data_IF_271755717896
#
_entry.id   IF_271755717896
#
_cell.length_a   1.000
_cell.length_b   1.000
_cell.length_c   1.000
_cell.angle_alpha   90.00
_cell.angle_beta   90.00
_cell.angle_gamma   90.00
#
_symmetry.space_group_name_H-M   'P 1'
#
loop_
_entity.id
_entity.type
_entity.pdbx_description
1 polymer ?
#
# COMPACT_ATOMS: atom_id res chain seq x y z
N UNK A 1 -28.94 2.82 -28.08
CA UNK A 1 -27.94 3.50 -26.67
C UNK A 1 -27.34 2.09 -27.12
N UNK A 2 -25.85 1.01 -27.25
CA UNK A 2 -25.75 -0.32 -27.03
C UNK A 2 -25.26 -0.32 -25.69
N UNK A 3 -25.51 -0.90 -24.67
CA UNK A 3 -26.00 -1.25 -23.10
C UNK A 3 -24.58 -2.37 -23.32
N UNK A 4 -23.08 -1.29 -23.33
CA UNK A 4 -22.05 -3.05 -23.55
C UNK A 4 -22.21 -3.44 -21.80
N UNK A 5 -22.68 -4.66 -21.80
CA UNK A 5 -23.28 -5.51 -20.44
C UNK A 5 -21.82 -6.22 -20.83
N UNK A 6 -20.94 -6.15 -20.10
CA UNK A 6 -19.14 -6.51 -19.91
C UNK A 6 -19.10 -7.15 -18.38
N UNK A 7 -18.94 -8.41 -18.11
CA UNK A 7 -18.67 -8.97 -16.99
C UNK A 7 -17.55 -8.22 -16.39
N UNK A 8 -17.53 -7.21 -15.77
CA UNK A 8 -16.26 -6.60 -14.51
C UNK A 8 -16.20 -7.57 -13.52
N UNK A 9 -15.17 -8.29 -13.49
CA UNK A 9 -14.41 -8.71 -12.51
C UNK A 9 -14.30 -8.06 -11.14
N UNK A 10 -15.11 -8.89 -10.51
CA UNK A 10 -15.24 -8.01 -8.59
C UNK A 10 -13.64 -7.21 -8.18
N UNK A 11 -13.03 -7.84 -8.60
CA UNK A 11 -11.12 -7.09 -8.46
C UNK A 11 -10.89 -6.20 -8.75
N UNK A 12 -11.82 -5.67 -9.64
CA UNK A 12 -10.72 -4.38 -9.95
C UNK A 12 -11.35 -3.06 -10.32
N UNK A 13 -11.74 -2.58 -8.78
CA UNK A 13 -10.87 -1.36 -8.34
C UNK A 13 -11.91 -1.08 -6.91
N UNK A 14 -11.64 -0.47 -5.99
CA UNK A 14 -12.63 0.36 -5.34
C UNK A 14 -11.67 1.66 -6.11
N UNK A 15 -13.07 2.87 -5.78
CA UNK A 15 -12.08 4.18 -5.89
C UNK A 15 -11.46 4.65 -5.20
N UNK A 16 -10.50 5.58 -5.05
CA UNK A 16 -9.69 6.50 -4.21
C UNK A 16 -9.77 7.98 -4.65
N UNK A 17 -9.48 9.08 -3.78
CA UNK A 17 -9.01 10.46 -4.14
C UNK A 17 -8.41 10.63 -5.63
N UNK A 18 -7.40 10.31 -5.94
CA UNK A 18 -7.00 10.46 -7.05
C UNK A 18 -7.75 9.37 -8.31
N UNK A 19 -8.47 8.21 -8.41
CA UNK A 19 -9.44 8.05 -9.62
C UNK A 19 -10.02 8.57 -9.46
N UNK A 20 -11.58 8.82 -8.70
CA UNK A 20 -12.53 9.28 -8.02
C UNK A 20 -12.80 10.63 -9.52
N UNK A 21 -11.92 11.46 -9.83
CA UNK A 21 -12.05 12.24 -10.64
C UNK A 21 -12.05 12.40 -12.02
N UNK A 22 -11.29 10.74 -12.43
CA UNK A 22 -10.62 10.09 -13.32
C UNK A 22 -12.12 9.66 -14.81
N UNK A 23 -11.88 10.35 -15.58
CA UNK A 23 -12.72 10.03 -16.69
C UNK A 23 -13.22 8.43 -16.94
N UNK A 24 -12.10 7.74 -16.51
CA UNK A 24 -12.11 6.24 -16.38
C UNK A 24 -11.72 5.88 -14.96
N UNK A 25 -12.82 5.58 -14.19
CA UNK A 25 -12.51 5.69 -13.00
C UNK A 25 -12.78 3.70 -12.80
N UNK A 26 -13.10 3.07 -13.72
CA UNK A 26 -13.13 1.67 -13.27
C UNK A 26 -11.74 1.09 -14.01
N UNK A 27 -11.09 1.69 -14.51
CA UNK A 27 -9.81 1.65 -15.11
C UNK A 27 -9.60 -0.24 -15.99
N UNK A 28 -10.53 0.11 -16.80
CA UNK A 28 -10.71 -0.95 -17.94
C UNK A 28 -10.69 -0.41 -19.15
N UNK A 29 -10.02 -0.36 -20.05
CA UNK A 29 -9.97 0.17 -21.37
C UNK A 29 -11.20 -0.42 -21.86
N UNK A 30 -11.55 -1.36 -22.05
CA UNK A 30 -12.52 -1.93 -22.82
C UNK A 30 -14.09 -1.41 -22.41
N UNK A 31 -14.46 -0.46 -21.32
CA UNK A 31 -15.04 -0.35 -20.33
C UNK A 31 -15.39 1.18 -20.09
N UNK A 32 -16.83 1.34 -20.54
CA UNK A 32 -16.66 3.30 -20.58
C UNK A 32 -18.28 2.90 -19.66
N UNK A 33 -17.95 3.91 -18.42
CA UNK A 33 -19.04 4.07 -17.45
C UNK A 33 -20.13 5.09 -17.77
N UNK A 34 -21.19 4.09 -18.14
CA UNK A 34 -22.80 4.52 -18.68
C UNK A 34 -23.53 5.71 -17.39
N UNK A 35 -24.09 6.34 -18.03
CA UNK A 35 -25.14 7.65 -17.28
C UNK A 35 -24.87 8.79 -17.06
N UNK A 36 -25.51 9.39 -15.78
CA UNK A 36 -24.96 11.37 -15.87
C UNK A 36 -24.48 10.65 -14.37
N UNK A 37 -23.66 11.16 -13.91
CA UNK A 37 -23.01 11.44 -12.57
C UNK A 37 -22.38 12.75 -11.99
N UNK A 38 -22.18 12.90 -10.73
CA UNK A 38 -21.96 14.43 -10.67
C UNK A 38 -20.72 14.11 -9.41
N UNK A 39 -19.55 13.90 -9.74
CA UNK A 39 -18.47 14.01 -8.79
C UNK A 39 -17.92 15.37 -7.85
N UNK A 40 -18.32 15.08 -6.23
CA UNK A 40 -17.92 16.62 -5.48
C UNK A 40 -16.61 15.93 -4.67
N UNK A 41 -15.55 16.86 -4.35
CA UNK A 41 -14.99 16.83 -3.79
C UNK A 41 -14.12 17.53 -3.23
N UNK A 42 -13.39 17.97 -2.26
CA UNK A 42 -12.69 18.73 -1.27
C UNK A 42 -11.00 18.65 -1.09
N UNK A 43 -10.78 19.66 -1.33
CA UNK A 43 -8.77 19.30 -1.05
C UNK A 43 -8.16 20.53 0.09
N UNK A 44 -7.56 19.93 0.50
CA UNK A 44 -6.98 21.02 1.43
C UNK A 44 -5.27 20.58 1.65
N UNK A 45 -4.30 21.42 1.11
CA UNK A 45 -2.89 21.42 0.96
C UNK A 45 -2.56 22.57 2.22
N UNK A 46 -1.94 21.94 3.07
CA UNK A 46 -0.68 23.10 3.51
C UNK A 46 0.87 22.85 3.21
N UNK A 47 1.21 23.43 2.61
CA UNK A 47 2.73 23.54 2.48
C UNK A 47 3.96 24.51 3.10
N UNK A 48 5.12 24.02 3.07
CA UNK A 48 6.55 24.48 3.90
C UNK A 48 7.17 24.96 3.16
N UNK A 49 7.48 26.69 3.27
CA UNK A 49 8.51 26.54 2.30
C UNK A 49 9.92 25.90 2.62
N UNK A 50 10.89 25.07 2.35
CA UNK A 50 11.87 24.96 2.93
C UNK A 50 13.31 25.84 2.18
N UNK A 51 13.92 26.88 2.93
CA UNK A 51 14.45 27.92 2.51
C UNK A 51 16.32 27.37 2.61
N UNK A 52 16.53 26.43 1.65
CA UNK A 52 17.56 25.87 1.80
C UNK A 52 18.63 27.01 0.51
N UNK A 53 19.86 27.69 1.21
CA UNK A 53 20.52 28.83 0.56
C UNK A 53 21.12 28.16 -0.65
N UNK A 54 20.53 27.00 -1.37
CA UNK A 54 21.00 26.41 -2.46
C UNK A 54 19.97 26.69 -3.33
N UNK A 55 19.80 27.77 -4.36
CA UNK A 55 18.63 27.82 -5.81
C UNK A 55 17.56 27.52 -5.95
N UNK A 56 17.29 25.86 -5.41
CA UNK A 56 15.37 25.65 -5.51
C UNK A 56 14.88 25.39 -4.15
N UNK A 57 14.12 26.23 -4.24
CA UNK A 57 12.98 26.53 -3.23
C UNK A 57 11.52 25.64 -3.63
N UNK A 58 11.40 24.28 -3.54
CA UNK A 58 10.89 23.55 -3.67
C UNK A 58 9.74 23.41 -2.36
N UNK A 59 8.26 23.73 -2.39
CA UNK A 59 7.58 24.18 -1.23
C UNK A 59 7.06 22.26 -0.84
N UNK A 60 7.24 21.94 0.14
CA UNK A 60 7.26 20.50 1.16
C UNK A 60 5.52 20.18 1.40
N UNK A 61 4.37 19.68 0.98
CA UNK A 61 3.30 19.17 1.43
C UNK A 61 3.26 18.79 3.20
N UNK A 62 3.11 19.59 4.07
CA UNK A 62 2.89 18.85 5.49
C UNK A 62 1.96 18.49 5.92
N UNK A 63 0.56 18.71 4.88
CA UNK A 63 -0.54 18.43 5.18
C UNK A 63 -1.72 18.14 4.34
N UNK A 64 -1.55 17.06 4.31
CA UNK A 64 -3.08 16.86 2.72
C UNK A 64 -4.17 16.46 3.06
N UNK A 65 -5.27 17.20 2.99
CA UNK A 65 -6.74 16.59 3.12
C UNK A 65 -7.21 16.25 2.31
N UNK A 66 -7.99 15.36 1.89
CA UNK A 66 -8.52 15.32 0.49
C UNK A 66 -9.80 14.16 0.83
N UNK A 67 -10.95 14.92 0.59
CA UNK A 67 -12.27 13.46 0.81
C UNK A 67 -13.40 13.77 -1.08
N UNK A 68 -14.02 12.77 -0.98
CA UNK A 68 -14.60 12.97 -2.58
C UNK A 68 -15.81 11.44 -2.46
N UNK A 69 -16.77 12.25 -3.17
CA UNK A 69 -18.17 11.09 -3.44
C UNK A 69 -18.79 11.39 -4.74
N UNK A 70 -19.28 9.99 -5.27
CA UNK A 70 -20.03 10.66 -6.56
C UNK A 70 -21.87 10.61 -6.24
N UNK A 71 -22.23 11.00 -7.17
CA UNK A 71 -23.78 11.07 -7.24
C UNK A 71 -24.03 10.40 -8.68
N UNK A 72 -24.91 9.32 -8.51
CA UNK A 72 -25.46 9.50 -9.96
C UNK A 72 -27.30 9.30 -9.81
N UNK A 73 -27.93 9.88 -11.48
CA UNK A 73 -29.06 9.48 -11.09
C UNK A 73 -29.77 8.68 -11.36
N UNK A 74 -29.37 7.61 -11.77
CA UNK A 74 -29.74 6.20 -11.82
C UNK A 74 -28.94 5.03 -11.40
N UNK A 75 -29.35 3.71 -10.54
CA UNK A 75 -28.51 2.59 -10.20
C UNK A 75 -27.89 2.12 -11.46
N UNK A 76 -26.96 1.95 -11.24
CA UNK A 76 -25.94 0.57 -12.22
C UNK A 76 -25.68 -0.44 -12.03
N UNK A 77 -26.12 -1.60 -11.97
CA UNK A 77 -25.82 -2.67 -11.37
C UNK A 77 -24.62 -3.17 -12.22
N UNK A 78 -24.23 -3.06 -13.37
CA UNK A 78 -23.02 -3.22 -13.98
C UNK A 78 -21.64 -2.53 -14.00
N UNK A 79 -21.78 -1.86 -12.74
CA UNK A 79 -20.57 -1.00 -12.31
C UNK A 79 -19.95 -2.50 -11.31
N UNK A 80 -18.50 -2.25 -10.92
CA UNK A 80 -17.78 -3.25 -9.97
C UNK A 80 -18.62 -3.13 -8.90
N UNK A 81 -18.76 -3.84 -7.95
CA UNK A 81 -19.53 -3.56 -6.67
C UNK A 81 -18.49 -3.00 -5.25
N UNK A 82 -16.91 -3.42 -5.58
CA UNK A 82 -16.11 -3.27 -4.83
C UNK A 82 -15.63 -1.73 -5.12
N UNK A 83 -16.42 -0.86 -6.25
CA UNK A 83 -16.39 1.04 -6.54
C UNK A 83 -17.23 1.10 -5.56
N UNK A 84 -18.19 0.93 -5.19
CA UNK A 84 -19.68 1.65 -4.65
C UNK A 84 -20.20 2.18 -6.07
N UNK A 85 -19.67 2.34 -7.07
CA UNK A 85 -20.28 3.49 -8.05
C UNK A 85 -21.57 2.75 -9.02
N UNK A 86 -21.90 1.90 -8.58
CA UNK A 86 -23.07 1.28 -8.95
C UNK A 86 -24.73 2.14 -8.18
N UNK A 87 -24.12 2.33 -7.49
CA UNK A 87 -25.55 3.08 -6.33
C UNK A 87 -25.50 4.65 -6.49
N UNK A 88 -26.82 4.98 -6.21
CA UNK A 88 -27.26 6.36 -6.24
C UNK A 88 -26.27 7.80 -5.77
N UNK A 89 -25.87 7.08 -4.87
CA UNK A 89 -24.20 7.73 -3.93
C UNK A 89 -23.42 6.92 -3.55
N UNK A 90 -21.91 7.04 -4.17
CA UNK A 90 -21.00 6.58 -4.07
C UNK A 90 -20.28 6.09 -2.24
N UNK A 91 -19.42 5.44 -1.78
CA UNK A 91 -18.79 5.66 -0.90
C UNK A 91 -18.04 6.62 -0.47
N UNK A 92 -17.62 7.65 0.36
CA UNK A 92 -17.15 8.84 0.80
C UNK A 92 -15.37 8.30 0.70
N UNK A 93 -14.59 8.75 -0.13
CA UNK A 93 -13.25 7.90 0.00
C UNK A 93 -12.60 9.27 0.64
N UNK A 94 -11.68 9.32 1.72
CA UNK A 94 -10.60 10.12 1.98
C UNK A 94 -9.37 9.43 1.87
N UNK A 95 -8.62 10.89 1.96
CA UNK A 95 -6.63 10.61 2.16
C UNK A 95 -6.50 11.97 3.60
N UNK A 96 -5.51 11.47 4.53
CA UNK A 96 -4.92 12.34 5.11
C UNK A 96 -3.57 11.80 5.09
N UNK A 97 -2.35 12.72 4.16
CA UNK A 97 -1.17 12.93 4.20
C UNK A 97 -1.09 13.84 5.32
N UNK A 98 0.35 13.35 6.42
CA UNK A 98 1.17 14.27 7.20
C UNK A 98 2.66 13.96 6.81
N UNK A 99 3.43 14.95 6.61
CA UNK A 99 4.73 15.10 6.58
C UNK A 99 5.34 15.97 7.12
N UNK A 100 5.50 16.67 8.31
CA UNK A 100 5.88 17.08 9.15
C UNK A 100 7.01 17.79 9.00
N UNK A 101 7.65 16.55 8.64
CA UNK A 101 9.84 17.14 8.65
C UNK A 101 9.79 15.55 7.99
N UNK A 102 11.64 15.53 7.65
CA UNK A 102 12.23 14.36 7.24
C UNK A 102 11.88 13.13 8.01
N UNK A 103 11.96 13.37 9.21
CA UNK A 103 11.95 12.20 9.85
C UNK A 103 10.56 11.46 10.06
N UNK A 104 9.63 12.10 9.97
CA UNK A 104 8.24 11.04 9.52
C UNK A 104 7.36 11.57 8.74
N UNK A 105 6.40 10.98 8.03
CA UNK A 105 5.55 10.58 7.04
C UNK A 105 4.34 9.52 7.85
N UNK A 106 3.03 9.84 7.12
CA UNK A 106 1.91 9.14 7.76
C UNK A 106 1.00 9.73 6.49
N UNK A 107 0.32 8.27 5.47
CA UNK A 107 -0.82 8.83 4.73
C UNK A 107 -1.78 7.63 5.12
N UNK A 108 -3.15 7.98 5.38
CA UNK A 108 -4.08 7.24 5.89
C UNK A 108 -5.15 7.26 4.63
N UNK A 109 -5.83 6.57 4.18
CA UNK A 109 -6.51 6.36 2.98
C UNK A 109 -7.81 5.32 3.43
N UNK A 110 -8.74 5.55 3.10
CA UNK A 110 -10.07 5.43 4.14
C UNK A 110 -11.58 5.45 2.79
N UNK A 111 -12.01 4.77 2.76
CA UNK A 111 -13.68 4.63 2.41
C UNK A 111 -14.45 4.24 3.41
N UNK A 112 -15.31 5.20 3.30
CA UNK A 112 -16.82 4.95 4.17
C UNK A 112 -17.83 4.68 3.89
N UNK A 113 -18.63 3.77 3.98
CA UNK A 113 -19.66 3.53 3.37
C UNK A 113 -21.04 4.86 3.24
N UNK A 114 -21.95 4.95 2.05
CA UNK A 114 -22.77 6.04 1.51
C UNK A 114 -23.67 6.85 3.17
N UNK A 115 -23.67 5.28 4.17
CA UNK A 115 -24.67 6.35 5.31
C UNK A 115 -23.71 6.30 6.31
N UNK A 116 -22.27 6.68 6.11
CA UNK A 116 -21.16 6.95 7.06
C UNK A 116 -21.12 6.58 8.22
N UNK A 117 -21.69 4.89 8.24
CA UNK A 117 -22.03 3.91 9.31
C UNK A 117 -20.87 3.01 9.38
N UNK A 118 -20.52 2.36 7.80
CA UNK A 118 -19.23 1.64 7.60
C UNK A 118 -18.28 1.85 7.25
N UNK A 119 -17.01 1.80 8.17
CA UNK A 119 -15.69 1.93 7.36
C UNK A 119 -15.45 0.76 6.60
N UNK A 120 -15.35 0.88 5.20
CA UNK A 120 -15.31 0.05 4.48
C UNK A 120 -13.45 -0.72 4.13
N UNK A 121 -12.89 0.10 3.81
CA UNK A 121 -11.66 0.62 3.66
C UNK A 121 -10.46 1.45 4.34
N UNK A 122 -9.61 0.80 5.46
CA UNK A 122 -8.91 1.67 5.74
C UNK A 122 -7.18 1.32 6.00
N UNK A 123 -6.04 2.19 5.52
CA UNK A 123 -5.45 1.75 4.99
C UNK A 123 -4.17 3.11 5.65
N UNK A 124 -3.05 2.85 6.95
CA UNK A 124 -2.40 3.68 7.61
C UNK A 124 -1.02 3.18 7.26
N UNK A 125 -0.44 3.68 6.30
CA UNK A 125 0.88 3.74 6.26
C UNK A 125 1.68 5.13 7.25
N UNK A 126 2.64 4.50 7.73
CA UNK A 126 3.31 5.59 8.70
C UNK A 126 5.21 4.97 8.65
N UNK A 127 5.98 6.34 8.26
CA UNK A 127 7.44 6.13 8.52
C UNK A 127 8.11 6.94 9.05
N UNK A 128 9.04 6.09 9.78
CA UNK A 128 9.99 6.84 10.90
C UNK A 128 11.55 6.85 10.35
N UNK A 129 12.67 7.86 9.80
CA UNK A 129 13.67 8.08 9.51
C UNK A 129 13.90 8.46 10.32
N UNK A 130 15.47 7.95 11.10
CA UNK A 130 16.50 8.89 11.79
C UNK A 130 17.39 8.10 11.68
N UNK A 131 18.62 9.42 11.25
CA UNK A 131 19.56 8.86 10.74
C UNK A 131 19.77 7.45 10.07
N UNK A 132 20.55 6.54 10.27
CA UNK A 132 20.71 5.28 9.86
C UNK A 132 19.62 4.26 10.42
N UNK A 133 18.78 4.54 10.89
CA UNK A 133 17.32 3.32 11.34
C UNK A 133 16.31 4.37 10.24
N UNK A 134 15.37 3.39 9.51
CA UNK A 134 14.12 3.41 9.01
C UNK A 134 13.72 2.41 9.69
N UNK A 135 12.29 2.65 10.12
CA UNK A 135 11.45 1.92 10.33
C UNK A 135 9.97 2.37 9.41
N UNK A 136 8.85 1.47 9.18
CA UNK A 136 8.04 1.88 8.22
C UNK A 136 6.97 0.52 9.17
N UNK A 137 5.76 0.90 9.41
CA UNK A 137 3.85 0.53 9.92
C UNK A 137 3.53 0.61 8.78
N UNK A 138 2.48 -0.26 8.14
CA UNK A 138 1.52 -0.67 7.63
C UNK A 138 0.59 -1.45 7.69
N UNK A 139 -0.68 -0.60 8.54
CA UNK A 139 -2.08 -1.25 8.59
C UNK A 139 -2.71 -1.19 7.45
N UNK A 140 -3.50 -2.32 7.15
CA UNK A 140 -4.63 -2.73 6.08
C UNK A 140 -6.12 -3.16 6.53
N UNK A 141 -7.13 -2.51 6.20
CA UNK A 141 -8.00 -3.44 6.70
C UNK A 141 -9.37 -3.03 5.68
N UNK A 142 -9.94 -4.42 5.23
CA UNK A 142 -10.88 -4.22 3.94
C UNK A 142 -12.29 -4.94 4.44
N UNK A 143 -13.07 -4.18 4.21
CA UNK A 143 -14.20 -4.32 4.84
C UNK A 143 -15.93 -5.18 3.80
N UNK A 144 -16.87 -5.67 3.87
CA UNK A 144 -17.65 -5.78 2.82
C UNK A 144 -17.16 -5.86 1.29
N UNK A 145 -17.93 -5.81 0.21
CA UNK A 145 -17.50 -5.90 -1.28
C UNK A 145 -16.17 -5.56 -1.31
N UNK A 146 -15.08 -4.99 -0.50
CA UNK A 146 -13.63 -4.33 -1.26
C UNK A 146 -12.78 -5.42 -1.12
N UNK A 147 -13.22 -6.26 0.08
CA UNK A 147 -11.76 -7.32 0.05
C UNK A 147 -12.22 -7.97 1.92
N UNK A 148 -11.34 -8.35 2.07
CA UNK A 148 -10.82 -9.71 3.35
C UNK A 148 -9.68 -9.63 4.20
N UNK A 149 -8.92 -8.73 3.54
CA UNK A 149 -7.55 -8.43 4.30
C UNK A 149 -7.79 -7.22 5.39
N UNK A 150 -6.95 -8.18 6.11
CA UNK A 150 -6.61 -7.36 8.00
C UNK A 150 -4.86 -7.83 7.99
N UNK A 151 -4.54 -6.97 8.16
CA UNK A 151 -2.97 -7.20 8.58
C UNK A 151 -2.29 -5.43 9.16
N UNK A 152 -1.12 -6.39 10.17
CA UNK A 152 0.02 -5.05 10.37
C UNK A 152 1.13 -5.52 9.83
N UNK A 153 1.96 -4.68 9.27
CA UNK A 153 2.91 -4.73 8.82
C UNK A 153 4.00 -4.00 9.48
N UNK A 154 5.09 -4.63 9.47
CA UNK A 154 6.90 -3.57 10.06
C UNK A 154 7.50 -3.86 9.26
N UNK A 155 8.48 -2.68 8.51
CA UNK A 155 9.21 -3.02 7.80
C UNK A 155 10.32 -2.00 8.60
N UNK A 156 11.85 -2.80 8.90
CA UNK A 156 12.72 -1.68 9.80
C UNK A 156 14.25 -1.86 9.45
N UNK A 157 14.77 -1.14 9.01
CA UNK A 157 16.00 -0.93 8.52
C UNK A 157 17.13 -0.22 9.51
N UNK A 158 18.47 -0.87 9.60
CA UNK A 158 19.45 -0.17 10.22
C UNK A 158 20.80 -0.22 9.14
N UNK A 159 21.41 0.91 9.26
CA UNK A 159 22.81 0.92 8.82
C UNK A 159 23.53 1.02 9.50
N UNK A 160 24.46 0.34 9.68
CA UNK A 160 25.71 0.03 10.28
C UNK A 160 26.57 1.30 9.56
N UNK A 161 27.25 1.04 8.65
CA UNK A 161 27.96 2.16 8.43
C UNK A 161 27.74 1.86 6.32
N UNK A 162 28.30 2.81 5.60
CA UNK A 162 28.14 2.81 4.16
C UNK A 162 27.86 1.20 3.52
N UNK A 163 27.92 0.39 3.89
CA UNK A 163 28.85 -0.95 3.41
C UNK A 163 27.56 -1.79 3.80
N UNK A 164 27.28 -1.76 5.46
CA UNK A 164 26.62 -2.86 5.84
C UNK A 164 25.35 -2.36 6.47
N UNK A 165 24.49 -3.19 6.35
CA UNK A 165 23.27 -3.12 6.98
C UNK A 165 22.33 -4.47 6.83
N UNK A 166 21.65 -3.90 8.49
CA UNK A 166 20.07 -5.04 8.86
C UNK A 166 19.02 -4.92 8.13
N UNK A 167 17.82 -5.50 8.11
CA UNK A 167 16.70 -5.28 7.79
C UNK A 167 15.94 -6.64 8.60
N UNK A 168 14.62 -6.21 8.90
CA UNK A 168 13.31 -7.20 9.59
C UNK A 168 12.31 -6.51 8.89
N UNK A 169 11.43 -7.69 8.70
CA UNK A 169 10.41 -7.47 8.30
C UNK A 169 9.42 -8.54 9.27
N UNK A 170 8.41 -8.05 9.00
CA UNK A 170 6.92 -9.13 10.25
C UNK A 170 5.84 -8.63 9.97
N UNK A 171 4.87 -9.62 9.14
CA UNK A 171 3.59 -9.51 9.27
C UNK A 171 2.44 -10.40 10.21
N UNK A 172 1.74 -9.82 10.53
CA UNK A 172 0.77 -10.36 11.17
C UNK A 172 -0.92 -9.71 10.89
N UNK A 173 -1.45 -11.11 10.27
CA UNK A 173 -2.93 -11.10 10.02
C UNK A 173 -3.72 -10.90 11.33
N UNK A 174 -4.59 -10.11 11.00
CA UNK A 174 -5.49 -9.79 12.63
C UNK A 174 -6.47 -10.11 12.55
N UNK A 175 -7.23 -10.80 11.65
CA UNK A 175 -8.66 -11.52 11.09
C UNK A 175 -8.23 -12.68 12.18
N UNK A 176 -7.29 -13.50 11.79
CA UNK A 176 -7.18 -15.09 12.20
C UNK A 176 -5.83 -15.20 13.35
N UNK A 177 -5.30 -13.52 13.84
CA UNK A 177 -4.37 -13.92 14.69
C UNK A 177 -2.89 -14.55 14.35
N UNK A 178 -2.65 -14.55 13.60
CA UNK A 178 -1.67 -15.20 12.93
C UNK A 178 -0.19 -14.20 12.54
N UNK A 179 0.62 -14.26 12.59
CA UNK A 179 1.89 -13.85 12.37
C UNK A 179 2.22 -14.94 10.68
N UNK A 180 2.29 -14.19 9.81
CA UNK A 180 1.98 -14.50 8.52
C UNK A 180 4.37 -14.90 8.04
N UNK A 181 4.40 -14.27 8.58
CA UNK A 181 5.78 -14.27 8.26
C UNK A 181 6.81 -13.19 8.97
N UNK A 182 8.36 -13.56 9.32
CA UNK A 182 9.54 -12.97 9.78
C UNK A 182 10.44 -13.29 8.65
N UNK A 183 10.99 -11.94 8.42
CA UNK A 183 12.38 -11.96 7.26
C UNK A 183 13.39 -11.38 8.10
N UNK A 184 14.31 -11.53 8.29
CA UNK A 184 15.54 -10.90 8.47
C UNK A 184 16.84 -11.38 7.85
N UNK A 185 17.15 -9.94 7.39
CA UNK A 185 18.29 -9.94 6.24
C UNK A 185 19.63 -8.93 6.75
N UNK A 186 20.81 -9.80 6.99
CA UNK A 186 22.11 -8.91 6.90
C UNK A 186 22.59 -8.68 5.59
N UNK A 187 23.21 -7.55 5.17
CA UNK A 187 23.44 -7.57 3.97
C UNK A 187 24.84 -6.45 4.28
N UNK A 188 25.76 -7.11 3.05
CA UNK A 188 27.39 -6.15 2.92
C UNK A 188 27.06 -6.08 1.34
N UNK A 189 27.27 -4.31 1.16
CA UNK A 189 27.62 -4.02 -0.10
C UNK A 189 28.82 -3.07 -0.41
N UNK A 190 29.73 -3.12 -1.93
CA UNK A 190 30.50 -2.39 -1.86
C UNK A 190 30.48 -2.43 -3.50
N UNK A 191 31.46 -1.60 -4.27
CA UNK A 191 31.19 -1.42 -5.87
C UNK A 191 31.29 -2.44 -6.23
N UNK A 192 31.86 -3.68 -5.88
CA UNK A 192 32.53 -4.65 -6.60
C UNK A 192 31.81 -6.00 -5.91
N UNK A 193 30.76 -5.64 -4.42
CA UNK A 193 30.46 -7.15 -4.01
C UNK A 193 29.08 -6.93 -3.26
N UNK A 194 28.26 -7.63 -3.26
CA UNK A 194 27.23 -7.68 -2.75
C UNK A 194 27.07 -9.34 -2.07
N UNK A 195 26.95 -9.42 -0.42
CA UNK A 195 26.33 -10.15 0.30
C UNK A 195 25.95 -10.48 0.95
N UNK A 196 24.91 -11.11 0.83
CA UNK A 196 23.48 -11.01 2.05
C UNK A 196 23.51 -12.46 2.97
N UNK A 197 22.96 -12.41 4.27
CA UNK A 197 22.65 -13.89 4.27
C UNK A 197 20.95 -13.47 4.76
N UNK A 198 20.31 -14.15 4.31
CA UNK A 198 18.42 -14.00 4.79
C UNK A 198 18.45 -15.24 5.46
N UNK A 199 17.21 -15.02 6.50
CA UNK A 199 16.45 -15.96 7.18
C UNK A 199 15.23 -15.56 7.14
N UNK A 200 14.46 -16.33 6.69
CA UNK A 200 13.22 -16.19 6.71
C UNK A 200 12.13 -17.47 7.35
N UNK A 201 11.06 -16.97 7.95
CA UNK A 201 9.94 -18.12 8.61
C UNK A 201 8.80 -17.88 8.03
N UNK A 202 7.90 -18.52 7.49
CA UNK A 202 6.72 -18.40 6.90
C UNK A 202 5.73 -19.08 7.48
N UNK A 203 4.61 -18.70 8.53
CA UNK A 203 3.51 -19.44 9.02
C UNK A 203 2.11 -19.43 8.16
N UNK A 204 1.91 -20.94 7.99
CA UNK A 204 0.36 -21.05 7.22
C UNK A 204 -0.72 -21.58 8.13
N UNK A 205 -1.89 -21.57 8.03
CA UNK A 205 -3.06 -22.11 8.45
C UNK A 205 -3.74 -23.07 7.91
N UNK A 206 -3.26 -23.16 6.31
CA UNK A 206 -3.72 -23.86 4.96
C UNK A 206 -3.86 -25.71 5.65
N UNK A 207 -4.67 -26.22 6.23
CA UNK A 207 -4.85 -27.51 6.18
C UNK A 207 -3.42 -28.18 6.43
N UNK A 208 -2.43 -28.80 5.29
CA UNK A 208 -1.58 -29.42 4.59
C UNK A 208 -0.24 -28.68 4.95
N UNK A 209 0.01 -27.68 5.22
CA UNK A 209 1.42 -26.31 5.06
C UNK A 209 1.46 -26.35 6.39
N UNK A 210 3.00 -26.72 6.40
CA UNK A 210 3.92 -26.71 7.39
C UNK A 210 4.22 -25.09 7.50
N UNK A 211 4.31 -24.69 8.67
CA UNK A 211 5.80 -23.39 8.37
C UNK A 211 7.06 -23.62 8.46
N UNK A 212 7.96 -22.99 7.36
CA UNK A 212 8.90 -23.21 6.55
C UNK A 212 9.64 -22.15 7.40
N UNK A 213 11.08 -23.14 7.63
CA UNK A 213 12.17 -21.99 8.07
C UNK A 213 13.18 -22.26 6.56
N UNK A 214 14.08 -21.18 6.25
CA UNK A 214 14.92 -20.69 5.22
C UNK A 214 15.87 -19.93 5.75
N UNK A 215 17.23 -20.22 5.55
CA UNK A 215 18.54 -19.60 5.29
C UNK A 215 18.77 -19.72 4.35
N UNK A 216 19.44 -18.31 3.78
CA UNK A 216 20.18 -18.50 2.14
C UNK A 216 21.14 -17.46 2.40
N UNK A 217 22.57 -17.87 1.33
CA UNK A 217 23.23 -16.63 1.41
C UNK A 217 23.39 -16.47 0.08
N UNK A 218 23.62 -15.18 -0.19
CA UNK A 218 23.73 -14.93 -1.42
C UNK A 218 24.68 -13.88 -1.68
N UNK A 219 25.70 -13.82 -2.86
CA UNK A 219 26.99 -13.27 -3.17
C UNK A 219 26.78 -13.11 -4.78
N UNK A 220 26.82 -11.23 -5.27
CA UNK A 220 26.98 -11.40 -6.20
C UNK A 220 28.44 -10.46 -6.29
N UNK A 221 29.12 -10.89 -7.63
CA UNK A 221 30.45 -10.34 -7.99
C UNK A 221 30.00 -9.44 -8.90
N UNK A 222 30.42 -8.55 -9.16
CA UNK A 222 30.60 -7.46 -10.26
C UNK A 222 31.71 -7.35 -10.78
N UNK A 223 31.93 -7.76 -12.21
CA UNK A 223 31.09 -8.18 -13.19
C UNK A 223 31.03 -9.45 -13.77
N UNK A 224 31.55 -10.43 -12.36
CA UNK A 224 31.53 -11.85 -12.49
C UNK A 224 30.26 -12.59 -12.57
N UNK A 225 28.83 -12.35 -11.84
CA UNK A 225 27.67 -12.90 -11.68
C UNK A 225 27.46 -12.69 -10.24
N UNK A 226 26.20 -13.60 -9.66
CA UNK A 226 25.62 -14.03 -8.85
C UNK A 226 25.49 -15.16 -8.50
N UNK A 227 25.87 -15.72 -7.20
CA UNK A 227 25.07 -16.69 -6.74
C UNK A 227 24.06 -16.78 -5.62
N UNK A 228 23.04 -17.80 -5.10
CA UNK A 228 22.43 -17.85 -4.71
C UNK A 228 22.19 -19.47 -4.13
N UNK A 229 22.83 -19.54 -2.55
CA UNK A 229 22.80 -21.26 -1.80
C UNK A 229 21.36 -21.59 -1.81
N UNK A 230 21.28 -22.84 -2.03
CA UNK A 230 19.78 -23.39 -1.35
C UNK A 230 19.46 -23.17 -0.18
N UNK A 231 18.26 -23.70 0.28
CA UNK A 231 18.61 -23.59 1.96
C UNK A 231 19.00 -24.15 2.56
N UNK A 232 19.64 -23.65 3.66
CA UNK A 232 20.85 -24.11 4.40
C UNK A 232 20.06 -24.88 5.57
N UNK A 233 18.50 -24.32 5.73
CA UNK A 233 17.84 -24.97 6.97
C UNK A 233 17.50 -26.51 6.62
N UNK A 234 17.69 -27.92 7.18
CA UNK A 234 16.91 -28.99 6.63
C UNK A 234 15.22 -28.90 7.31
N UNK A 235 14.70 -29.43 6.23
CA UNK A 235 13.57 -29.73 6.44
C UNK A 235 12.95 -30.84 7.61
#
# INVERSE_FOLDING_TARGET
>A
MVAIQQNLKSEDRRIDVNSIFSLDRIGNSSTVESGQSLTIGTEYLKSRKINNEEENEYPTDVLELSLATVFRDEINESMPTTSSLGSKSSDVVGHIGLSPNNFFSSNYNFSLDNNLDVLKYNSLDAKFTVNNFITSFKYLEENDNIGDENYIENNTSFKFNENSSIGFSVRKNKKIDLTEFYDLIYQYKNDCLTAAIKYKKDFYVDGDLKPTEQLFFSLTIVPLGAFESANVIPK
#
